data_IF_916297554347
#
_entry.id   IF_916297554347
#
_cell.length_a   1.000
_cell.length_b   1.000
_cell.length_c   1.000
_cell.angle_alpha   90.00
_cell.angle_beta   90.00
_cell.angle_gamma   90.00
#
_symmetry.space_group_name_H-M   'P 1'
#
loop_
_entity.id
_entity.type
_entity.pdbx_description
1 polymer ?
#
# COMPACT_ATOMS: atom_id res chain seq x y z
N UNK A 1 0.70 16.92 8.19
CA UNK A 1 -0.90 16.80 7.75
C UNK A 1 -1.31 15.75 6.37
N UNK A 2 0.17 16.22 5.19
CA UNK A 2 0.23 15.37 4.20
C UNK A 2 0.01 13.54 4.40
N UNK A 3 1.23 13.48 5.22
CA UNK A 3 1.57 12.15 5.63
C UNK A 3 0.22 11.30 6.39
N UNK A 4 -0.34 12.42 7.54
CA UNK A 4 -1.23 11.71 8.02
C UNK A 4 -2.58 11.01 7.51
N UNK A 5 -2.87 12.34 6.40
CA UNK A 5 -3.87 11.77 5.13
C UNK A 5 -3.55 10.67 4.13
N UNK A 6 -2.24 10.48 3.96
CA UNK A 6 -1.96 9.30 2.78
C UNK A 6 -1.95 8.11 3.89
N UNK A 7 -1.61 7.92 5.21
CA UNK A 7 -1.55 6.90 6.24
C UNK A 7 -2.69 6.53 6.65
N UNK A 8 -4.17 7.33 6.55
CA UNK A 8 -5.31 6.62 6.93
C UNK A 8 -5.38 5.94 5.77
N UNK A 9 -5.28 6.45 4.20
CA UNK A 9 -5.80 5.23 3.21
C UNK A 9 -5.33 3.94 3.47
N UNK A 10 -3.43 3.71 4.19
CA UNK A 10 -3.19 2.57 4.18
C UNK A 10 -4.33 2.00 5.58
N UNK A 11 -4.86 2.33 6.32
CA UNK A 11 -5.20 2.02 7.98
C UNK A 11 -7.05 1.36 7.08
N UNK A 12 -7.27 2.36 6.30
CA UNK A 12 -8.62 2.24 5.48
C UNK A 12 -8.83 0.36 4.60
N UNK A 13 -7.40 0.55 3.45
CA UNK A 13 -7.12 -0.26 2.74
C UNK A 13 -7.37 -1.74 3.70
N UNK A 14 -5.84 -1.57 5.66
CA UNK A 14 -5.50 -2.72 5.54
C UNK A 14 -7.11 -3.09 6.23
N UNK A 15 -8.05 -2.19 7.05
CA UNK A 15 -9.19 -2.32 7.69
C UNK A 15 -9.95 -3.24 6.94
N UNK A 16 -10.25 -2.86 5.29
CA UNK A 16 -10.88 -3.42 4.12
C UNK A 16 -10.50 -4.88 3.98
N UNK A 17 -9.47 -5.00 4.24
CA UNK A 17 -8.81 -5.99 3.71
C UNK A 17 -8.87 -7.16 4.62
N UNK A 18 -8.83 -6.90 6.00
CA UNK A 18 -8.96 -7.39 7.62
C UNK A 18 -10.65 -8.06 7.21
N UNK A 19 -11.30 -7.30 7.19
CA UNK A 19 -12.76 -7.10 7.20
C UNK A 19 -13.14 -8.22 5.82
N UNK A 20 -12.92 -8.48 4.87
CA UNK A 20 -13.33 -9.05 4.09
C UNK A 20 -12.14 -10.79 4.16
N UNK A 21 -11.34 -10.46 4.76
CA UNK A 21 -10.53 -11.89 4.92
C UNK A 21 -10.99 -12.70 6.18
N UNK A 22 -11.12 -12.07 7.24
CA UNK A 22 -11.58 -12.55 8.39
C UNK A 22 -12.94 -12.37 8.50
N UNK A 23 -14.20 -12.14 7.58
CA UNK A 23 -15.36 -12.13 7.95
C UNK A 23 -15.66 -10.79 9.68
N UNK A 24 -14.67 -9.88 10.02
CA UNK A 24 -15.02 -8.88 11.00
C UNK A 24 -15.63 -7.59 10.24
N UNK A 25 -16.02 -7.05 11.38
CA UNK A 25 -16.51 -6.06 10.71
C UNK A 25 -15.29 -4.25 10.25
N UNK A 26 -15.76 -3.41 9.75
CA UNK A 26 -15.04 -2.59 9.35
C UNK A 26 -14.27 -2.14 10.06
N UNK A 27 -14.71 -1.54 11.18
CA UNK A 27 -14.41 -0.47 12.69
C UNK A 27 -13.55 -1.92 13.30
N UNK A 28 -13.88 -3.18 13.42
CA UNK A 28 -13.13 -3.81 14.74
C UNK A 28 -11.37 -3.88 13.74
N UNK A 29 -11.59 -4.01 12.27
CA UNK A 29 -10.59 -4.09 11.40
C UNK A 29 -9.31 -2.67 11.45
N UNK A 30 -10.08 -2.02 11.69
CA UNK A 30 -9.35 -0.54 12.02
C UNK A 30 -8.64 -0.93 13.16
N UNK A 31 -9.38 -1.21 14.66
CA UNK A 31 -8.58 -1.98 15.60
C UNK A 31 -7.57 -2.56 15.19
N UNK A 32 -7.50 -3.69 14.62
CA UNK A 32 -6.89 -4.88 14.74
C UNK A 32 -5.71 -4.29 13.60
N UNK A 33 -5.87 -3.53 12.69
CA UNK A 33 -4.34 -3.20 12.21
C UNK A 33 -4.00 -1.96 12.94
N UNK A 34 -4.66 -1.15 13.59
CA UNK A 34 -3.54 -0.51 14.64
C UNK A 34 -2.57 -0.94 15.98
N UNK A 35 -3.13 -2.38 16.21
CA UNK A 35 -2.42 -3.02 17.00
C UNK A 35 -1.52 -3.61 16.46
N UNK A 36 -1.55 -4.46 15.10
CA UNK A 36 -0.44 -4.46 14.33
C UNK A 36 0.30 -3.49 13.86
N UNK A 37 0.32 -1.91 13.71
CA UNK A 37 1.30 -1.23 12.94
C UNK A 37 2.29 -0.78 14.80
N UNK A 38 1.08 -0.69 15.61
CA UNK A 38 1.73 -0.32 17.23
C UNK A 38 2.83 -1.60 17.34
N UNK A 39 2.86 -2.76 17.23
CA UNK A 39 3.76 -3.80 17.48
C UNK A 39 4.63 -3.06 16.22
N UNK A 40 4.76 -3.21 14.92
CA UNK A 40 5.46 -2.78 14.20
C UNK A 40 6.59 -1.95 14.30
N UNK A 41 5.85 -0.98 14.71
CA UNK A 41 6.38 0.53 14.85
C UNK A 41 7.43 0.80 16.12
N UNK A 42 7.08 -0.21 17.42
CA UNK A 42 7.41 -0.08 18.60
C UNK A 42 8.58 -0.72 18.62
N UNK A 43 8.78 -2.08 17.98
CA UNK A 43 9.52 -2.87 18.14
C UNK A 43 10.76 -3.10 16.94
N UNK A 44 10.23 -1.93 16.13
CA UNK A 44 11.22 -2.01 14.69
C UNK A 44 12.32 -0.81 14.89
N UNK A 45 13.24 -1.12 14.73
CA UNK A 45 14.41 -0.64 14.28
C UNK A 45 14.51 0.01 12.69
N UNK A 46 15.65 1.25 12.33
CA UNK A 46 15.34 1.34 11.12
C UNK A 46 16.43 0.39 10.29
N UNK A 47 17.25 -0.18 10.59
CA UNK A 47 18.00 -1.78 9.89
C UNK A 47 16.86 -3.16 10.04
N UNK A 48 15.28 -3.38 11.00
CA UNK A 48 14.82 -4.38 11.15
C UNK A 48 13.52 -3.86 10.04
N UNK A 49 13.63 -2.22 9.94
CA UNK A 49 12.63 -2.45 8.57
C UNK A 49 13.01 -2.64 7.51
N UNK A 50 14.72 -1.92 7.42
CA UNK A 50 14.95 -2.70 6.01
C UNK A 50 14.68 -3.70 5.07
N UNK A 51 15.25 -5.17 6.65
CA UNK A 51 15.14 -6.38 6.28
C UNK A 51 13.85 -6.61 6.12
N UNK A 52 13.00 -6.61 7.04
CA UNK A 52 11.67 -6.59 6.99
C UNK A 52 10.99 -6.47 5.66
N UNK A 53 10.99 -5.32 4.65
CA UNK A 53 10.78 -4.84 3.59
C UNK A 53 11.09 -5.48 2.44
N UNK A 54 12.62 -6.46 2.61
CA UNK A 54 12.82 -6.92 1.84
C UNK A 54 12.44 -8.07 1.24
N UNK A 55 12.14 -9.03 2.33
CA UNK A 55 11.54 -10.33 3.04
C UNK A 55 9.85 -9.75 2.33
N UNK A 56 9.19 -8.74 2.78
CA UNK A 56 7.77 -8.16 2.27
C UNK A 56 7.82 -7.85 0.88
N UNK A 57 9.11 -7.45 0.06
CA UNK A 57 8.88 -7.02 -1.20
C UNK A 57 8.73 -8.49 -2.39
N UNK A 58 9.54 -9.50 -1.39
CA UNK A 58 9.55 -10.85 -2.11
C UNK A 58 8.38 -11.44 -1.84
N UNK A 59 7.58 -11.49 -1.20
CA UNK A 59 6.19 -11.94 -0.84
C UNK A 59 5.46 -11.06 -1.96
N UNK A 60 5.62 -9.68 -2.08
CA UNK A 60 4.47 -9.43 -3.02
C UNK A 60 4.65 -9.56 -4.16
N UNK A 61 5.94 -10.01 -4.75
CA UNK A 61 6.49 -10.45 -5.83
C UNK A 61 5.83 -11.68 -6.36
N UNK A 62 6.15 -12.55 -5.37
CA UNK A 62 5.66 -14.39 -5.35
C UNK A 62 4.18 -14.45 -5.58
N UNK A 63 3.47 -13.27 -4.82
CA UNK A 63 1.91 -13.78 -4.54
C UNK A 63 1.22 -12.91 -5.56
N UNK A 64 2.08 -11.66 -6.23
CA UNK A 64 1.69 -11.18 -7.65
C UNK A 64 1.41 -12.33 -8.45
N UNK A 65 2.80 -13.29 -8.70
CA UNK A 65 2.80 -14.53 -10.07
C UNK A 65 1.68 -15.40 -9.54
N UNK A 66 1.82 -15.10 -7.99
CA UNK A 66 0.63 -16.21 -7.93
C UNK A 66 -0.77 -16.29 -8.36
N UNK A 67 -1.37 -15.38 -8.01
CA UNK A 67 -2.22 -14.61 -8.25
C UNK A 67 -3.50 -14.60 -9.29
N UNK A 68 -1.58 -14.13 -10.30
CA UNK A 68 -2.10 -13.39 -11.88
C UNK A 68 -2.17 -15.16 -12.52
N UNK A 69 -1.43 -16.27 -12.09
CA UNK A 69 -1.17 -17.20 -12.57
C UNK A 69 -2.62 -18.01 -12.21
N UNK A 70 -3.30 -17.50 -11.13
CA UNK A 70 -4.60 -18.81 -10.30
C UNK A 70 -5.81 -17.96 -11.12
N UNK A 71 -5.54 -16.65 -11.58
CA UNK A 71 -6.96 -15.99 -12.15
C UNK A 71 -7.01 -16.28 -13.73
N UNK A 72 -6.00 -16.03 -14.18
CA UNK A 72 -6.10 -16.99 -15.85
C UNK A 72 -6.53 -18.18 -15.82
N UNK A 73 -5.80 -19.33 -14.79
CA UNK A 73 -6.09 -20.55 -15.34
C UNK A 73 -7.80 -21.04 -14.65
N UNK A 74 -8.35 -20.42 -13.97
CA UNK A 74 -9.59 -20.00 -13.23
C UNK A 74 -10.55 -19.59 -14.57
N UNK A 75 -10.33 -18.40 -14.98
CA UNK A 75 -10.85 -18.16 -16.44
C UNK A 75 -11.04 -19.02 -17.53
N UNK A 76 -10.28 -19.93 -17.59
CA UNK A 76 -10.15 -20.38 -18.39
C UNK A 76 -8.88 -20.52 -19.99
N UNK A 77 -8.02 -19.77 -19.79
CA UNK A 77 -6.56 -19.33 -20.32
C UNK A 77 -7.58 -17.48 -20.54
N UNK A 78 -6.46 -16.75 -20.70
CA UNK A 78 -6.22 -15.11 -21.66
C UNK A 78 -7.64 -14.87 -22.61
N UNK A 79 -7.75 -15.85 -23.63
CA UNK A 79 -9.13 -15.52 -24.78
C UNK A 79 -10.15 -15.79 -24.06
N UNK A 80 -10.24 -16.72 -23.15
CA UNK A 80 -11.86 -16.77 -22.69
C UNK A 80 -12.16 -15.46 -22.19
N UNK A 81 -11.16 -15.26 -21.21
CA UNK A 81 -11.05 -13.80 -20.18
C UNK A 81 -11.12 -12.84 -21.51
N UNK A 82 -10.48 -12.48 -22.31
CA UNK A 82 -10.62 -11.40 -23.20
C UNK A 82 -12.31 -11.46 -23.48
N UNK A 83 -12.54 -12.57 -24.41
CA UNK A 83 -14.04 -13.18 -24.77
C UNK A 83 -15.05 -12.30 -24.21
N UNK A 84 -15.03 -12.43 -23.09
CA UNK A 84 -15.63 -12.32 -21.69
C UNK A 84 -16.07 -10.70 -21.42
N UNK A 85 -14.84 -10.11 -21.12
CA UNK A 85 -14.78 -8.74 -21.07
C UNK A 85 -15.50 -8.05 -22.29
N UNK A 86 -15.03 -8.37 -23.33
CA UNK A 86 -15.78 -7.97 -25.02
C UNK A 86 -17.23 -8.27 -24.71
N UNK A 87 -17.71 -9.47 -24.57
CA UNK A 87 -19.09 -9.63 -24.39
C UNK A 87 -19.92 -9.05 -23.14
N UNK A 88 -19.26 -7.89 -22.34
CA UNK A 88 -19.71 -7.05 -21.24
C UNK A 88 -19.46 -5.95 -21.39
N UNK A 89 -18.36 -5.49 -22.35
CA UNK A 89 -18.64 -4.14 -23.12
C UNK A 89 -17.20 -3.88 -23.97
N UNK A 90 -17.54 -3.72 -25.70
CA UNK A 90 -16.41 -3.50 -26.27
C UNK A 90 -15.55 -2.80 -26.37
N UNK A 91 -15.94 -1.58 -25.50
CA UNK A 91 -15.02 -0.74 -25.22
C UNK A 91 -13.63 -0.59 -23.76
N UNK A 92 -14.34 -1.91 -23.00
CA UNK A 92 -13.88 -1.99 -21.91
C UNK A 92 -12.09 -2.51 -21.33
N UNK A 93 -11.74 -3.11 -22.87
CA UNK A 93 -10.43 -2.80 -23.48
C UNK A 93 -9.56 -1.61 -24.10
N UNK A 94 -10.35 -0.67 -24.25
CA UNK A 94 -9.31 0.88 -24.25
C UNK A 94 -9.02 1.35 -23.10
N UNK A 95 -7.87 1.90 -23.29
CA UNK A 95 -7.19 3.00 -22.95
C UNK A 95 -8.39 3.88 -21.99
N UNK A 96 -9.33 4.13 -22.51
CA UNK A 96 -10.22 5.28 -21.98
C UNK A 96 -11.96 5.02 -21.14
N UNK A 97 -11.65 3.33 -21.28
CA UNK A 97 -12.75 3.01 -20.22
C UNK A 97 -13.81 2.22 -20.84
N UNK A 98 -14.36 1.76 -20.54
CA UNK A 98 -16.18 1.05 -21.19
C UNK A 98 -16.62 2.22 -21.18
N UNK A 99 -16.91 3.08 -20.63
CA UNK A 99 -17.88 4.23 -20.85
C UNK A 99 -17.42 5.68 -21.06
N UNK A 100 -16.25 5.62 -21.96
CA UNK A 100 -15.20 7.18 -22.68
C UNK A 100 -15.09 8.01 -21.42
N UNK A 101 -14.83 7.28 -20.20
CA UNK A 101 -14.88 8.22 -18.80
C UNK A 101 -13.72 8.32 -18.41
N UNK A 102 -12.38 7.90 -19.33
CA UNK A 102 -10.92 8.60 -18.96
C UNK A 102 -10.96 8.95 -20.38
N UNK A 103 -10.75 10.86 -20.15
CA UNK A 103 -10.44 11.39 -20.95
C UNK A 103 -8.80 11.29 -21.19
N UNK A 104 -8.46 11.45 -22.30
CA UNK A 104 -7.04 11.51 -23.24
C UNK A 104 -6.15 12.64 -21.85
N UNK A 105 -7.01 13.67 -21.50
CA UNK A 105 -6.40 14.80 -20.42
C UNK A 105 -5.87 13.68 -19.14
N UNK A 106 -6.87 13.30 -18.94
CA UNK A 106 -7.11 13.06 -17.51
C UNK A 106 -5.91 11.44 -17.58
N UNK A 107 -5.85 10.69 -18.64
CA UNK A 107 -5.15 9.85 -18.34
C UNK A 107 -3.68 10.49 -18.89
N UNK A 108 -3.24 10.91 -18.79
CA UNK A 108 -2.07 11.86 -19.72
C UNK A 108 -1.91 12.55 -17.69
N UNK A 109 -2.39 13.59 -17.46
CA UNK A 109 -2.05 13.96 -16.18
C UNK A 109 -1.97 12.64 -14.86
N UNK A 110 -2.53 12.10 -15.13
CA UNK A 110 -2.13 11.18 -14.14
C UNK A 110 -0.86 10.13 -14.36
N UNK A 111 -0.36 9.81 -15.06
CA UNK A 111 1.06 9.32 -15.84
C UNK A 111 1.85 10.91 -15.16
N UNK A 112 1.32 12.12 -15.62
CA UNK A 112 2.48 13.34 -14.78
C UNK A 112 2.50 12.57 -13.34
N UNK A 113 1.53 13.00 -12.76
CA UNK A 113 1.21 12.67 -11.46
C UNK A 113 2.53 11.66 -10.68
N UNK A 114 1.88 10.29 -11.35
CA UNK A 114 2.34 9.06 -10.74
C UNK A 114 4.19 9.31 -11.23
N UNK A 115 4.24 9.72 -12.39
CA UNK A 115 5.76 9.50 -12.81
C UNK A 115 6.67 10.56 -12.63
N UNK A 116 6.08 12.02 -12.39
CA UNK A 116 6.84 12.87 -11.42
C UNK A 116 6.58 13.25 -9.96
N UNK A 117 5.17 13.18 -9.95
CA UNK A 117 4.68 13.71 -8.80
C UNK A 117 5.53 12.86 -7.33
N UNK A 118 5.33 11.65 -7.87
CA UNK A 118 5.99 10.50 -6.72
C UNK A 118 7.18 11.06 -6.31
N UNK A 119 8.45 11.87 -7.54
CA UNK A 119 9.67 11.87 -6.76
C UNK A 119 9.45 13.45 -5.42
N UNK A 120 8.21 13.68 -5.56
CA UNK A 120 8.14 14.76 -4.76
C UNK A 120 8.08 14.38 -3.20
N UNK A 121 7.90 12.95 -3.27
CA UNK A 121 7.35 12.08 -1.86
C UNK A 121 8.27 12.26 -0.82
N UNK A 122 8.65 12.73 0.39
CA UNK A 122 9.35 12.66 1.34
C UNK A 122 10.40 11.55 1.38
N UNK A 123 9.55 10.07 1.41
CA UNK A 123 10.19 8.93 2.14
C UNK A 123 10.85 8.44 0.56
N UNK A 124 10.56 8.63 -0.62
CA UNK A 124 10.92 8.52 -1.75
C UNK A 124 12.58 9.24 -1.49
N UNK A 125 12.74 10.75 -1.35
CA UNK A 125 13.79 11.41 -1.44
C UNK A 125 14.22 10.68 -0.11
N UNK A 126 14.04 10.79 1.23
CA UNK A 126 15.03 9.78 2.12
C UNK A 126 15.56 8.86 1.98
N UNK A 127 14.58 7.74 1.48
CA UNK A 127 15.14 6.88 1.02
C UNK A 127 16.33 6.33 -0.60
N UNK A 128 16.59 7.31 -1.00
CA UNK A 128 17.50 7.56 -2.19
C UNK A 128 18.70 8.24 -1.79
N UNK A 129 18.83 8.76 -0.71
CA UNK A 129 20.08 9.10 0.45
C UNK A 129 20.85 8.04 1.22
N UNK A 130 19.99 6.54 1.14
CA UNK A 130 20.63 5.97 2.15
C UNK A 130 21.80 4.77 1.05
N UNK A 131 21.87 4.97 0.09
CA UNK A 131 22.77 4.22 -0.53
C UNK A 131 24.17 4.44 -0.31
N UNK A 132 25.04 3.10 -0.08
CA UNK A 132 26.12 2.78 0.37
C UNK A 132 27.55 4.15 -1.13
N UNK A 133 27.25 3.32 -1.90
CA UNK A 133 27.72 4.13 -3.16
C UNK A 133 26.89 4.00 -4.42
N UNK A 134 27.75 4.82 -5.79
CA UNK A 134 26.80 4.79 -7.38
C UNK A 134 26.78 3.96 -7.57
N UNK A 135 27.52 2.65 -7.34
CA UNK A 135 26.80 1.13 -7.74
C UNK A 135 25.81 0.28 -7.41
N UNK A 136 25.85 0.42 -5.73
CA UNK A 136 24.44 0.25 -5.19
C UNK A 136 23.22 0.98 -5.35
N UNK A 137 23.13 2.39 -6.08
CA UNK A 137 22.33 2.58 -6.35
C UNK A 137 21.70 2.61 -7.68
N UNK A 138 22.71 2.43 -8.42
CA UNK A 138 22.67 2.07 -9.66
C UNK A 138 21.77 0.28 -10.30
N UNK A 139 22.58 -0.16 -9.15
CA UNK A 139 21.77 -2.03 -8.99
C UNK A 139 20.38 -1.86 -8.38
N UNK A 140 20.37 -0.47 -7.46
CA UNK A 140 18.98 -0.67 -7.07
C UNK A 140 18.00 -0.09 -7.71
N UNK A 141 18.17 0.56 -8.53
CA UNK A 141 17.42 1.38 -9.69
C UNK A 141 17.08 0.39 -10.78
N UNK A 142 18.18 -0.77 -10.63
CA UNK A 142 17.57 -1.76 -12.13
C UNK A 142 16.95 -2.48 -11.38
N UNK A 143 17.27 -3.14 -10.69
CA UNK A 143 15.99 -4.37 -9.78
C UNK A 143 14.80 -3.58 -9.08
N UNK A 144 14.81 -2.68 -8.87
CA UNK A 144 13.84 -1.85 -8.22
C UNK A 144 12.36 -1.50 -9.61
N UNK A 145 13.42 -1.34 -10.49
CA UNK A 145 12.11 -1.25 -11.68
C UNK A 145 11.51 -2.22 -12.34
N UNK A 146 12.29 -3.36 -12.02
CA UNK A 146 11.58 -4.67 -12.67
C UNK A 146 10.84 -5.06 -11.63
N UNK A 147 11.28 -5.18 -10.67
CA UNK A 147 10.17 -5.39 -9.25
C UNK A 147 8.87 -4.04 -9.37
N UNK A 148 9.34 -3.35 -9.70
CA UNK A 148 7.93 -2.64 -9.18
C UNK A 148 7.05 -2.68 -11.18
N UNK A 149 7.82 -3.40 -11.79
CA UNK A 149 6.69 -3.42 -13.33
C UNK A 149 6.30 -5.15 -13.28
N UNK A 150 6.68 -5.96 -12.52
CA UNK A 150 6.19 -7.24 -11.83
C UNK A 150 4.78 -6.83 -11.16
N UNK A 151 5.06 -5.93 -10.24
CA UNK A 151 3.83 -5.89 -9.48
C UNK A 151 3.12 -5.38 -9.30
N UNK A 152 3.30 -3.83 -10.00
CA UNK A 152 2.10 -3.10 -11.04
C UNK A 152 1.83 -3.37 -12.07
N UNK A 153 2.23 -3.95 -13.12
CA UNK A 153 1.46 -4.63 -14.02
C UNK A 153 0.88 -5.62 -13.83
N UNK A 154 1.38 -6.47 -13.02
CA UNK A 154 0.78 -8.13 -12.32
C UNK A 154 -0.56 -7.45 -11.91
N UNK A 155 -0.78 -6.36 -10.84
CA UNK A 155 -1.60 -6.15 -9.94
C UNK A 155 -3.34 -5.61 -11.01
N UNK A 156 -2.27 -5.03 -12.07
CA UNK A 156 -3.29 -4.17 -12.49
C UNK A 156 -4.01 -4.91 -13.71
N UNK A 157 -3.23 -6.43 -14.39
CA UNK A 157 -3.70 -7.14 -15.37
C UNK A 157 -4.83 -7.95 -14.44
N UNK A 158 -4.27 -8.24 -12.96
CA UNK A 158 -5.06 -8.67 -12.33
C UNK A 158 -6.68 -8.36 -12.36
N UNK A 159 -6.75 -7.31 -11.84
CA UNK A 159 -7.53 -6.24 -11.49
C UNK A 159 -8.55 -6.39 -12.98
N UNK A 160 -8.05 -6.13 -14.26
CA UNK A 160 -8.79 -6.17 -15.01
C UNK A 160 -9.41 -7.46 -15.68
N UNK A 161 -8.46 -9.02 -15.34
CA UNK A 161 -8.89 -10.28 -16.04
C UNK A 161 -9.94 -10.62 -14.52
N UNK A 162 -10.03 -10.68 -13.16
CA UNK A 162 -10.75 -10.11 -12.55
C UNK A 162 -12.33 -10.16 -13.21
N UNK A 163 -12.37 -8.63 -13.20
CA UNK A 163 -13.36 -8.30 -14.10
C UNK A 163 -14.69 -9.12 -14.92
N UNK A 164 -13.51 -9.90 -16.10
CA UNK A 164 -13.77 -10.60 -16.87
C UNK A 164 -14.39 -12.18 -16.13
N UNK A 165 -13.82 -12.28 -15.41
CA UNK A 165 -14.00 -13.52 -14.87
C UNK A 165 -15.23 -13.64 -13.25
N UNK A 166 -15.27 -12.73 -12.68
CA UNK A 166 -16.22 -12.27 -11.86
C UNK A 166 -16.64 -10.63 -11.74
N UNK A 167 -17.68 -10.63 -12.89
CA UNK A 167 -17.99 -9.48 -13.35
C UNK A 167 -19.16 -8.91 -12.16
N UNK A 168 -19.87 -9.65 -11.49
CA UNK A 168 -20.75 -9.42 -10.49
C UNK A 168 -20.52 -8.74 -9.02
N UNK A 169 -18.76 -8.33 -9.02
CA UNK A 169 -18.31 -7.72 -7.96
C UNK A 169 -18.45 -6.37 -7.87
N UNK A 170 -19.45 -5.99 -6.94
CA UNK A 170 -20.29 -4.16 -6.94
C UNK A 170 -18.94 -3.25 -6.17
N UNK A 171 -18.01 -4.30 -4.84
CA UNK A 171 -16.60 -3.67 -4.25
C UNK A 171 -15.49 -3.39 -4.82
N UNK A 172 -15.21 -2.86 -5.71
CA UNK A 172 -13.90 -2.46 -6.12
C UNK A 172 -12.54 -2.43 -5.11
N UNK A 173 -12.58 -1.59 -4.06
CA UNK A 173 -11.96 -2.42 -2.92
C UNK A 173 -11.60 -3.74 -2.62
N UNK A 174 -12.52 -4.51 -2.85
CA UNK A 174 -12.57 -6.09 -2.38
C UNK A 174 -12.47 -7.07 -2.88
N UNK A 175 -11.75 -6.37 -4.07
CA UNK A 175 -11.98 -7.46 -5.21
C UNK A 175 -10.74 -8.39 -5.21
N UNK A 176 -9.32 -7.89 -4.71
CA UNK A 176 -8.33 -8.90 -4.52
C UNK A 176 -8.35 -9.71 -3.01
N UNK A 177 -9.47 -9.47 -2.46
CA UNK A 177 -9.52 -10.20 -0.81
C UNK A 177 -10.72 -11.66 -2.12
N UNK A 178 -11.49 -10.93 -2.23
CA UNK A 178 -12.64 -12.39 -2.89
C UNK A 178 -12.15 -12.72 -4.15
N UNK A 179 -11.41 -12.34 -5.09
CA UNK A 179 -10.59 -13.57 -5.96
C UNK A 179 -10.10 -14.02 -5.11
N UNK A 180 -9.14 -14.08 -4.62
CA UNK A 180 -7.65 -14.55 -3.43
C UNK A 180 -8.77 -15.80 -3.17
N UNK A 181 -9.41 -15.91 -2.26
CA UNK A 181 -10.51 -16.41 -1.68
C UNK A 181 -10.85 -17.36 -2.70
N UNK A 182 -11.68 -16.93 -4.13
CA UNK A 182 -12.44 -17.62 -4.69
C UNK A 182 -10.95 -18.98 -5.64
N UNK A 183 -10.30 -18.51 -6.15
CA UNK A 183 -9.19 -19.08 -7.21
C UNK A 183 -7.91 -20.00 -6.46
N UNK A 184 -7.94 -19.48 -5.05
CA UNK A 184 -6.63 -20.15 -4.07
C UNK A 184 -7.16 -21.42 -3.59
N UNK A 185 -6.48 -22.28 -3.44
CA UNK A 185 -6.59 -22.67 -1.44
C UNK A 185 -6.59 -22.04 -0.26
N UNK A 186 -6.96 -22.37 0.69
CA UNK A 186 -6.69 -21.57 2.04
C UNK A 186 -5.20 -21.04 2.25
N UNK A 187 -4.39 -22.49 2.04
CA UNK A 187 -2.95 -22.04 2.32
C UNK A 187 -2.12 -21.05 1.62
N UNK A 188 -2.65 -20.70 0.31
CA UNK A 188 -2.05 -20.23 -0.61
C UNK A 188 -2.88 -18.62 -0.59
N UNK A 189 -4.13 -18.80 -0.47
CA UNK A 189 -5.02 -17.64 -0.17
C UNK A 189 -4.51 -16.52 1.17
N UNK A 190 -4.02 -17.57 1.70
CA UNK A 190 -3.63 -16.81 3.35
C UNK A 190 -1.52 -16.35 3.05
N UNK A 191 -1.22 -16.55 2.06
CA UNK A 191 0.22 -16.33 1.23
C UNK A 191 -0.07 -15.23 0.89
N UNK A 192 -1.16 -15.20 -0.41
CA UNK A 192 -1.36 -13.56 -1.01
C UNK A 192 -1.90 -13.07 -0.57
N UNK A 193 -3.19 -13.01 0.37
CA UNK A 193 -3.28 -11.79 1.08
C UNK A 193 -2.75 -11.21 2.29
N UNK A 194 -1.13 -11.63 2.13
CA UNK A 194 -0.16 -11.65 3.66
C UNK A 194 0.71 -10.26 2.23
N UNK A 195 0.13 -10.00 1.27
CA UNK A 195 0.95 -8.97 -0.11
C UNK A 195 0.70 -7.58 -0.03
N UNK A 196 -0.40 -7.85 0.30
CA UNK A 196 -1.40 -6.43 0.70
C UNK A 196 -1.40 -5.56 1.95
N UNK A 197 -1.18 -6.41 2.86
CA UNK A 197 -0.54 -6.39 4.38
C UNK A 197 0.78 -6.12 4.15
N UNK A 198 1.43 -6.73 3.85
CA UNK A 198 3.02 -6.10 3.68
C UNK A 198 3.47 -4.92 2.94
N UNK A 199 2.59 -4.63 1.68
CA UNK A 199 2.80 -3.42 1.55
C UNK A 199 2.50 -1.94 2.07
N UNK A 200 1.51 -2.35 3.18
CA UNK A 200 0.69 -1.21 4.39
C UNK A 200 1.69 -1.39 5.26
N UNK A 201 2.11 -2.39 5.62
CA UNK A 201 3.23 -2.21 6.84
C UNK A 201 4.57 -1.34 5.97
N UNK A 202 5.46 -1.78 5.19
CA UNK A 202 6.06 -1.28 4.70
C UNK A 202 5.91 0.29 4.17
N UNK A 203 4.88 0.49 4.16
CA UNK A 203 4.44 2.37 3.49
C UNK A 203 4.30 2.87 4.93
N UNK A 204 3.81 2.19 5.98
CA UNK A 204 3.80 3.31 7.23
C UNK A 204 4.57 3.04 8.19
N UNK A 205 5.61 2.21 7.76
CA UNK A 205 7.02 2.24 8.57
C UNK A 205 7.51 3.24 8.13
N UNK A 206 7.76 3.13 7.05
CA UNK A 206 8.87 4.81 6.55
C UNK A 206 7.67 5.87 6.91
N UNK A 207 6.81 6.04 6.66
CA UNK A 207 6.09 7.17 7.16
C UNK A 207 6.05 7.55 8.87
N UNK A 208 5.98 7.13 9.41
CA UNK A 208 6.55 7.19 10.74
C UNK A 208 7.75 7.35 11.11
N UNK A 209 8.66 6.76 10.69
CA UNK A 209 10.09 7.14 10.70
C UNK A 209 10.22 8.81 10.06
N UNK A 210 9.91 9.19 9.29
CA UNK A 210 9.53 10.86 8.82
C UNK A 210 8.90 11.87 9.61
N UNK A 211 7.23 10.64 10.19
CA UNK A 211 6.67 11.84 11.18
C UNK A 211 7.53 12.13 12.51
N UNK A 212 7.88 11.04 12.85
CA UNK A 212 8.81 10.85 14.20
C UNK A 212 9.87 12.09 13.95
N UNK A 213 10.36 11.77 13.14
CA UNK A 213 11.88 12.29 12.52
C UNK A 213 11.72 14.00 12.68
N UNK A 214 10.34 14.79 11.89
CA UNK A 214 10.14 15.94 11.79
C UNK A 214 9.23 16.55 13.28
N UNK A 215 8.97 15.56 13.78
CA UNK A 215 8.70 16.44 14.60
C UNK A 215 9.28 16.40 16.04
N UNK A 216 10.18 15.71 15.97
CA UNK A 216 11.33 15.96 17.27
C UNK A 216 12.60 16.49 16.34
N UNK A 217 12.78 16.49 16.29
CA UNK A 217 14.05 17.43 15.37
C UNK A 217 13.42 18.95 14.90
N UNK A 218 12.77 18.90 14.46
CA UNK A 218 12.09 20.26 13.51
C UNK A 218 11.00 20.96 14.46
N UNK A 219 10.56 20.42 15.14
CA UNK A 219 9.32 20.44 16.02
C UNK A 219 9.90 20.77 17.74
N UNK A 220 10.34 19.70 17.92
CA UNK A 220 10.47 19.81 19.40
C UNK A 220 11.95 20.58 19.83
N UNK A 221 12.95 19.77 19.12
CA UNK A 221 14.52 20.46 19.62
C UNK A 221 14.45 21.81 18.30
N UNK A 222 14.13 22.33 17.80
CA UNK A 222 13.73 24.25 17.67
C UNK A 222 13.97 24.63 19.01
N UNK A 223 13.18 24.12 19.91
CA UNK A 223 12.97 25.03 21.57
C UNK A 223 14.24 24.63 22.27
N UNK A 224 14.83 25.79 22.15
CA UNK A 224 15.91 25.41 23.48
C UNK A 224 15.83 24.24 24.47
N UNK A 225 14.87 24.92 25.35
CA UNK A 225 14.29 24.22 26.82
C UNK A 225 13.59 22.97 26.62
N UNK A 226 13.57 22.41 25.75
CA UNK A 226 13.06 20.81 25.48
C UNK A 226 14.37 20.12 25.28
N UNK A 227 15.15 20.69 24.57
CA UNK A 227 16.50 19.70 24.19
C UNK A 227 16.78 19.78 25.65
N UNK A 228 17.16 20.85 26.23
CA UNK A 228 17.61 19.96 27.94
C UNK A 228 17.30 19.65 28.57
N UNK A 229 15.60 19.39 28.48
CA UNK A 229 15.11 18.37 29.30
C UNK A 229 14.79 16.94 29.13
N UNK A 230 14.91 16.76 27.67
CA UNK A 230 14.62 15.49 27.04
C UNK A 230 16.31 14.91 26.70
N UNK A 231 17.45 15.00 27.38
CA UNK A 231 18.78 14.37 26.82
C UNK A 231 18.19 13.06 27.72
N UNK A 232 19.04 12.32 26.50
CA UNK A 232 19.14 10.84 27.02
C UNK A 232 18.12 9.77 26.78
N UNK A 233 18.17 8.81 27.83
CA UNK A 233 17.42 7.74 28.14
C UNK A 233 16.04 7.98 27.69
N UNK A 234 15.53 9.19 28.07
CA UNK A 234 14.38 9.31 27.83
C UNK A 234 13.98 9.53 26.25
N UNK A 235 14.24 9.86 25.54
CA UNK A 235 13.97 10.38 24.34
C UNK A 235 13.54 9.34 23.42
N UNK A 236 13.74 7.64 23.72
CA UNK A 236 12.90 6.89 23.06
C UNK A 236 12.01 6.36 23.67
N UNK A 237 11.52 6.89 24.90
CA UNK A 237 9.93 6.88 25.53
C UNK A 237 9.39 7.70 24.52
N UNK A 238 10.02 9.14 24.68
CA UNK A 238 9.02 9.84 23.92
C UNK A 238 8.70 9.90 22.45
N UNK A 239 9.64 9.43 21.89
CA UNK A 239 9.22 8.89 20.36
C UNK A 239 8.13 7.93 20.10
N UNK A 240 8.66 6.56 21.41
CA UNK A 240 7.17 5.71 20.93
C UNK A 240 5.89 6.51 21.75
N UNK A 241 5.38 7.40 22.74
CA UNK A 241 4.69 8.11 22.86
C UNK A 241 3.85 9.01 21.49
N UNK A 242 4.62 9.55 20.80
CA UNK A 242 4.38 10.78 19.86
C UNK A 242 3.94 10.02 18.65
N UNK A 243 4.46 8.14 18.17
CA UNK A 243 4.19 7.46 17.59
C UNK A 243 2.59 6.85 18.03
N UNK A 244 2.67 6.38 19.13
CA UNK A 244 0.93 5.99 19.67
C UNK A 244 0.01 6.90 19.52
N UNK A 245 0.74 8.14 19.78
CA UNK A 245 -0.39 9.40 19.44
C UNK A 245 -1.08 9.34 18.12
N UNK A 246 0.14 9.56 17.49
CA UNK A 246 -0.13 9.83 15.89
C UNK A 246 -1.21 8.41 15.49
N UNK A 247 -0.49 7.32 15.78
CA UNK A 247 -1.56 6.04 15.78
C UNK A 247 -3.14 6.28 15.62
N UNK A 248 -3.30 6.87 17.44
CA UNK A 248 -4.53 6.83 17.46
C UNK A 248 -5.28 8.24 16.82
N UNK A 249 -5.10 9.42 16.47
CA UNK A 249 -5.27 9.99 15.64
C UNK A 249 -5.68 9.78 14.50
N UNK A 250 -5.03 8.97 13.61
CA UNK A 250 -5.30 8.16 12.30
C UNK A 250 -6.20 7.29 12.57
N UNK A 251 -6.22 6.43 13.77
CA UNK A 251 -7.18 5.13 14.04
C UNK A 251 -9.15 6.52 13.97
N UNK A 252 -9.22 7.34 14.35
CA UNK A 252 -9.78 7.64 14.64
C UNK A 252 -10.66 8.39 13.36
N UNK A 253 -9.59 9.16 12.85
CA UNK A 253 -9.92 9.72 11.07
C UNK A 253 -10.37 8.80 10.38
N UNK A 254 -9.61 7.57 10.66
CA UNK A 254 -9.94 6.05 9.68
C UNK A 254 -11.66 5.45 9.69
N UNK A 255 -12.24 5.96 11.28
CA UNK A 255 -13.26 5.28 10.92
C UNK A 255 -14.44 5.91 10.30
N UNK A 256 -14.27 6.66 9.60
CA UNK A 256 -14.96 7.17 8.48
C UNK A 256 -14.68 7.38 7.46
N UNK A 257 -14.48 6.24 6.88
CA UNK A 257 -13.65 6.31 5.54
C UNK A 257 -14.68 6.64 4.03
N UNK A 258 -14.19 7.59 3.12
CA UNK A 258 -14.59 7.81 1.48
C UNK A 258 -15.21 6.21 1.06
N UNK A 259 -15.63 6.39 0.54
CA UNK A 259 -16.55 5.53 -0.15
C UNK A 259 -15.37 4.26 -1.39
N UNK A 260 -14.18 5.32 -1.68
CA UNK A 260 -13.10 4.86 -1.71
C UNK A 260 -11.76 4.96 -1.57
N UNK A 261 -10.98 4.19 -1.39
CA UNK A 261 -9.32 3.93 -0.96
C UNK A 261 -8.99 5.46 -1.61
N UNK A 262 -9.01 5.65 -2.92
CA UNK A 262 -8.14 6.07 -3.89
C UNK A 262 -8.58 8.06 -3.75
N UNK A 263 -10.13 7.63 -3.43
CA UNK A 263 -10.42 8.90 -2.90
C UNK A 263 -9.92 9.80 -1.87
N UNK A 264 -9.32 9.05 -0.52
CA UNK A 264 -8.26 9.69 0.52
C UNK A 264 -7.29 9.90 -0.15
N UNK A 265 -6.42 9.56 -0.98
CA UNK A 265 -5.02 9.78 -1.78
C UNK A 265 -5.06 11.05 -2.71
N UNK A 266 -6.73 11.35 -3.00
CA UNK A 266 -6.53 12.58 -3.65
C UNK A 266 -7.14 13.91 -3.15
N UNK A 267 -6.92 14.10 -1.81
CA UNK A 267 -7.18 14.99 -0.75
C UNK A 267 -5.84 15.32 0.11
#
# INVERSE_FOLDING_TARGET
>A
VFLIATMSAQWVGGAKLLAAFMGINYKTGIVVISIIIIFCVVFGGLKNILITDMIQGLIMIFSTIILLYSVISYGGGIENITNNLLSINEKILTPFGANGSLTPSYVSSFWVLVGVGVIGIPQIAINSMLYKNKRSLKQSIIIGSIVIFIVMFGVHLIGVMARGVFPDIKDYDSVIPIITLKVLPWYLAALVLAAPMAAIITTVNAQFLLISSALIKDVLFSTKVIKEKIVGRKIPIFVYSINILVIILIMFISMRPPSLIVNVNLF
#
